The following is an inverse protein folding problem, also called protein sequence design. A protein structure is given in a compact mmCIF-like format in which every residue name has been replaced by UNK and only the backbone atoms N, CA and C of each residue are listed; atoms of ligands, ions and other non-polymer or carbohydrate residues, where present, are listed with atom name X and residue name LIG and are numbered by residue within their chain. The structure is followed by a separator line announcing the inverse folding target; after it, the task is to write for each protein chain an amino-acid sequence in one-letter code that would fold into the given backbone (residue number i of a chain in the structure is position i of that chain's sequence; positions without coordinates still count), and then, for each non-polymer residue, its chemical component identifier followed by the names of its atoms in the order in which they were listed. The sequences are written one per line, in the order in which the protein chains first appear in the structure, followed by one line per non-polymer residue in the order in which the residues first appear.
data_IF_961823893588
#
_entry.id   IF_961823893588
#
_cell.length_a   1.000
_cell.length_b   1.000
_cell.length_c   1.000
_cell.angle_alpha   90.00
_cell.angle_beta   90.00
_cell.angle_gamma   90.00
#
_symmetry.space_group_name_H-M   'P 1'
#
loop_
_entity.id
_entity.type
_entity.pdbx_description
1 polymer ?
#
# COMPACT_ATOMS: atom_id res chain seq x y z
N UNK A 1 5.80 10.71 -10.91
CA UNK A 1 5.39 9.95 -9.53
C UNK A 1 5.28 11.19 -8.44
N UNK A 2 4.09 10.41 -7.36
CA UNK A 2 4.25 11.58 -5.93
C UNK A 2 4.33 9.99 -5.18
N UNK A 3 4.98 10.55 -4.08
CA UNK A 3 4.85 9.57 -2.89
C UNK A 3 4.24 10.14 -1.76
N UNK A 4 3.77 9.52 -0.81
CA UNK A 4 2.58 9.60 0.14
C UNK A 4 3.18 8.66 1.31
N UNK A 5 3.36 9.12 2.40
CA UNK A 5 3.32 8.42 3.30
C UNK A 5 1.85 7.48 4.38
N UNK A 6 1.68 6.37 4.14
CA UNK A 6 0.76 5.52 4.78
C UNK A 6 0.48 4.79 5.91
N UNK A 7 -0.34 4.56 6.94
CA UNK A 7 -0.25 3.70 7.94
C UNK A 7 -1.03 2.78 7.49
N UNK A 8 -1.25 1.38 7.84
CA UNK A 8 -2.16 0.47 7.33
C UNK A 8 -1.92 -0.91 8.47
N UNK A 9 -2.50 -0.37 10.00
CA UNK A 9 -1.82 -1.07 10.99
C UNK A 9 -2.82 -2.30 11.50
N UNK A 10 -4.06 -2.07 10.49
CA UNK A 10 -5.33 -3.03 10.74
C UNK A 10 -5.62 -3.84 9.31
N UNK A 11 -6.17 -4.32 9.83
CA UNK A 11 -6.50 -5.36 8.68
C UNK A 11 -8.27 -4.76 7.71
N UNK A 12 -8.54 -4.01 8.34
CA UNK A 12 -9.77 -2.94 8.05
C UNK A 12 -9.65 -2.05 7.74
N UNK A 13 -8.17 -1.75 7.98
CA UNK A 13 -6.98 -0.31 7.15
C UNK A 13 -6.70 -0.92 5.69
N UNK A 14 -6.20 -2.12 5.74
CA UNK A 14 -5.44 -2.51 4.14
C UNK A 14 -7.26 -2.83 3.47
N UNK A 15 -7.98 -3.09 3.42
CA UNK A 15 -9.41 -3.57 3.08
C UNK A 15 -9.83 -2.33 2.19
N UNK A 16 -10.06 -1.35 3.23
CA UNK A 16 -10.41 -0.13 2.64
C UNK A 16 -9.47 0.75 1.75
N UNK A 17 -8.31 0.55 2.10
CA UNK A 17 -7.23 1.08 1.38
C UNK A 17 -7.20 0.86 -0.11
N UNK A 18 -7.03 -1.15 -0.30
CA UNK A 18 -6.97 -2.07 -1.46
C UNK A 18 -8.52 -1.14 -1.93
N UNK A 19 -9.54 -1.36 -1.51
CA UNK A 19 -10.79 -1.12 -2.30
C UNK A 19 -10.58 0.19 -3.08
N UNK A 20 -10.39 1.57 -2.41
CA UNK A 20 -10.21 2.69 -2.89
C UNK A 20 -9.34 2.78 -4.02
N UNK A 21 -7.93 2.01 -3.68
CA UNK A 21 -7.10 2.85 -5.18
C UNK A 21 -7.64 1.61 -6.58
N UNK A 22 -8.26 0.69 -6.17
CA UNK A 22 -8.75 -0.09 -7.13
C UNK A 22 -9.93 0.48 -7.94
N UNK A 23 -10.15 1.71 -7.29
CA UNK A 23 -11.08 2.37 -8.85
C UNK A 23 -10.22 3.37 -9.82
N UNK A 24 -9.06 3.67 -9.59
CA UNK A 24 -8.11 4.27 -10.19
C UNK A 24 -7.35 3.46 -11.58
N UNK A 25 -7.26 3.90 -11.82
CA UNK A 25 -6.87 3.32 -13.21
C UNK A 25 -5.43 3.62 -13.25
N UNK A 26 -4.67 4.11 -12.29
CA UNK A 26 -3.14 4.62 -11.81
C UNK A 26 -2.48 3.03 -11.16
N UNK A 27 -1.32 3.08 -11.55
CA UNK A 27 -0.51 2.06 -10.53
C UNK A 27 -0.17 2.60 -9.71
N UNK A 28 0.13 1.75 -8.26
CA UNK A 28 0.29 1.92 -7.34
C UNK A 28 1.45 0.78 -6.48
N UNK A 29 2.38 1.85 -5.92
CA UNK A 29 3.47 1.00 -5.36
C UNK A 29 3.41 1.22 -4.00
N UNK A 30 3.54 -0.12 -3.08
CA UNK A 30 4.34 0.26 -1.76
C UNK A 30 5.36 0.24 -1.26
N UNK A 31 5.91 0.55 -0.71
CA UNK A 31 7.83 0.61 -0.07
C UNK A 31 7.84 0.41 0.97
N UNK A 32 8.51 -0.36 1.42
CA UNK A 32 8.46 -0.67 2.72
C UNK A 32 10.10 -1.60 2.89
N UNK A 33 10.76 -0.52 3.68
CA UNK A 33 12.36 -1.14 3.44
C UNK A 33 12.79 -1.36 1.91
N UNK A 34 13.24 -2.65 2.15
CA UNK A 34 13.61 -3.62 0.65
C UNK A 34 12.77 -3.90 -0.26
N UNK A 35 11.37 -3.89 0.28
CA UNK A 35 10.19 -4.38 -0.10
C UNK A 35 9.29 -3.50 -1.14
N UNK A 36 9.18 -3.49 -2.04
CA UNK A 36 8.18 -2.82 -3.51
C UNK A 36 7.47 -3.61 -3.75
N UNK A 37 5.76 -3.42 -3.66
CA UNK A 37 5.20 -4.43 -4.00
C UNK A 37 3.67 -3.78 -4.31
N UNK A 38 2.76 -4.32 -5.59
CA UNK A 38 1.73 -3.99 -6.60
C UNK A 38 0.86 -3.13 -4.68
N UNK A 39 0.73 -2.26 -4.85
CA UNK A 39 -0.49 -1.79 -3.91
C UNK A 39 -1.75 -2.54 -3.50
N UNK A 40 -2.26 -2.85 -5.43
CA UNK A 40 -3.48 -3.13 -5.09
C UNK A 40 -3.51 -5.01 -4.75
N UNK A 41 -2.55 -5.62 -4.39
CA UNK A 41 -2.16 -6.60 -4.16
C UNK A 41 -2.52 -6.89 -2.46
N UNK A 42 -3.42 -7.43 -1.87
CA UNK A 42 -3.98 -7.53 -0.67
C UNK A 42 -2.61 -8.80 0.46
N UNK A 43 -2.43 -9.72 -0.59
CA UNK A 43 -1.34 -10.39 0.02
C UNK A 43 -0.15 -10.23 0.16
N UNK A 44 0.39 -9.46 -0.91
CA UNK A 44 1.56 -8.59 -0.74
C UNK A 44 1.54 -7.70 0.89
N UNK A 45 0.23 -6.89 0.54
CA UNK A 45 0.53 -5.72 1.60
C UNK A 45 0.44 -6.78 3.23
N UNK A 46 -0.25 -7.85 3.41
CA UNK A 46 -0.20 -8.46 4.30
C UNK A 46 0.82 -9.37 4.87
N UNK A 47 2.56 -9.34 3.72
CA UNK A 47 3.81 -9.78 4.25
C UNK A 47 4.40 -8.71 4.45
N UNK A 48 4.39 -7.17 4.61
CA UNK A 48 4.95 -6.25 5.08
C UNK A 48 4.66 -6.16 6.40
N UNK A 49 5.74 -5.63 7.18
CA UNK A 49 5.53 -5.33 8.45
C UNK A 49 3.98 -3.37 8.97
N UNK A 50 3.63 -3.82 8.99
CA UNK A 50 2.43 -2.96 9.27
C UNK A 50 2.58 -1.92 10.32
N UNK A 51 3.13 -2.34 11.04
CA UNK A 51 3.60 -1.73 12.30
C UNK A 51 4.42 -0.51 11.92
N UNK A 52 4.53 -0.27 10.95
CA UNK A 52 5.50 1.15 10.70
C UNK A 52 4.66 1.61 9.36
N UNK A 53 5.03 3.16 9.29
CA UNK A 53 4.57 3.84 7.89
C UNK A 53 5.42 3.20 7.08
N UNK A 54 4.94 3.32 5.48
CA UNK A 54 4.60 2.73 4.59
C UNK A 54 4.80 4.22 3.33
N UNK A 55 5.28 4.37 2.58
CA UNK A 55 5.87 4.97 1.44
C UNK A 55 4.32 4.26 0.20
N UNK A 56 3.56 5.41 -0.07
CA UNK A 56 2.67 4.71 -1.45
C UNK A 56 3.62 6.13 -2.59
N UNK A 57 3.85 5.20 -3.71
CA UNK A 57 4.39 5.67 -5.04
C UNK A 57 3.07 5.25 -5.40
N UNK A 58 2.84 6.56 -6.05
CA UNK A 58 1.65 6.82 -7.04
C UNK A 58 1.88 7.45 -8.34
N UNK A 59 2.22 6.67 -9.77
CA UNK A 59 2.49 6.60 -11.18
C UNK A 59 1.94 7.15 -11.97
#
# INVERSE_FOLDING_TARGET
MKTVKISLNSIDKVKAFVNEISKFDCDFDLVSGRYVIDAKSIMGIFSLDLSKPIDLNIH
#
